data_IF_678422980298
#
_entry.id   IF_678422980298
#
_cell.length_a   1.000
_cell.length_b   1.000
_cell.length_c   1.000
_cell.angle_alpha   90.00
_cell.angle_beta   90.00
_cell.angle_gamma   90.00
#
_symmetry.space_group_name_H-M   'P 1'
#
loop_
_entity.id
_entity.type
_entity.pdbx_description
1 polymer ?
#
# COMPACT_ATOMS: atom_id res chain seq x y z
N UNK A 1 -5.75 4.23 -23.03
CA UNK A 1 -5.39 4.02 -22.15
C UNK A 1 -5.65 4.23 -20.83
N UNK A 2 -7.01 5.02 -20.51
CA UNK A 2 -7.78 4.99 -19.62
C UNK A 2 -8.12 4.09 -18.91
N UNK A 3 -9.32 2.95 -19.90
CA UNK A 3 -9.13 1.19 -19.77
C UNK A 3 -8.33 0.64 -19.06
N UNK A 4 -6.95 0.72 -19.45
CA UNK A 4 -6.20 -0.27 -19.00
C UNK A 4 -5.88 0.80 -17.44
N UNK A 5 -5.64 1.70 -17.23
CA UNK A 5 -5.44 2.53 -15.31
C UNK A 5 -6.99 1.95 -14.93
N UNK A 6 -8.12 2.04 -15.72
CA UNK A 6 -9.27 1.25 -14.97
C UNK A 6 -9.25 0.13 -14.14
N UNK A 7 -8.79 -0.45 -15.05
CA UNK A 7 -8.38 -1.83 -15.04
C UNK A 7 -7.43 -2.13 -14.01
N UNK A 8 -6.09 -1.71 -13.81
CA UNK A 8 -5.03 -1.81 -13.08
C UNK A 8 -5.83 -1.36 -11.39
N UNK A 9 -6.52 -0.27 -11.68
CA UNK A 9 -6.76 0.78 -10.58
C UNK A 9 -8.15 -0.41 -10.00
N UNK A 10 -8.96 -0.98 -10.45
CA UNK A 10 -9.75 -1.76 -10.21
C UNK A 10 -9.46 -3.71 -9.71
N UNK A 11 -8.32 -3.69 -10.19
CA UNK A 11 -7.67 -5.06 -9.64
C UNK A 11 -6.49 -4.68 -8.63
N UNK A 12 -5.89 -3.60 -8.48
CA UNK A 12 -4.82 -3.32 -7.17
C UNK A 12 -6.10 -3.30 -6.21
N UNK A 13 -7.35 -2.77 -6.31
CA UNK A 13 -8.23 -1.96 -4.95
C UNK A 13 -8.47 -3.57 -4.39
N UNK A 14 -9.07 -4.57 -5.09
CA UNK A 14 -9.57 -5.47 -4.50
C UNK A 14 -8.07 -6.42 -4.10
N UNK A 15 -6.99 -6.60 -4.47
CA UNK A 15 -5.94 -6.70 -3.75
C UNK A 15 -5.54 -5.90 -2.45
N UNK A 16 -5.33 -4.77 -2.62
CA UNK A 16 -5.11 -4.15 -1.24
C UNK A 16 -6.73 -4.32 -0.58
N UNK A 17 -7.35 -4.46 -1.15
CA UNK A 17 -8.50 -4.82 0.10
C UNK A 17 -8.47 -6.14 0.74
N UNK A 18 -8.40 -7.19 0.21
CA UNK A 18 -8.14 -8.93 0.77
C UNK A 18 -6.85 -8.70 1.42
N UNK A 19 -5.39 -8.30 1.07
CA UNK A 19 -4.57 -8.08 2.05
C UNK A 19 -4.49 -7.02 3.14
N UNK A 20 -5.62 -5.71 3.15
CA UNK A 20 -5.55 -5.13 3.99
C UNK A 20 -6.39 -5.87 4.84
N UNK A 21 -7.57 -6.55 4.70
CA UNK A 21 -8.15 -7.23 5.51
C UNK A 21 -7.51 -8.48 6.67
N UNK A 22 -6.80 -9.62 5.32
CA UNK A 22 -5.79 -10.14 6.61
C UNK A 22 -4.87 -9.67 7.62
N UNK A 23 -4.25 -8.09 6.70
CA UNK A 23 -3.42 -7.58 7.63
C UNK A 23 -3.80 -7.48 8.86
N UNK A 24 -5.08 -6.61 8.77
CA UNK A 24 -6.00 -5.96 9.91
C UNK A 24 -6.24 -7.16 10.92
N UNK A 25 -6.80 -8.71 10.45
CA UNK A 25 -7.16 -9.22 11.30
C UNK A 25 -6.24 -10.47 11.57
N UNK A 26 -5.09 -10.46 11.35
CA UNK A 26 -3.92 -11.20 11.69
C UNK A 26 -3.46 -10.37 12.87
N UNK A 27 -2.77 -8.50 12.67
CA UNK A 27 -2.52 -7.85 13.86
C UNK A 27 -3.55 -7.84 14.63
N UNK A 28 -5.15 -8.06 15.36
CA UNK A 28 -5.84 -8.21 16.14
C UNK A 28 -5.43 -9.74 16.87
N UNK A 29 -5.63 -11.04 15.91
CA UNK A 29 -5.24 -11.99 17.19
C UNK A 29 -4.04 -12.09 17.21
N UNK A 30 -2.82 -10.85 16.84
CA UNK A 30 -1.15 -11.09 17.39
C UNK A 30 -1.51 -9.93 18.76
N UNK A 31 -2.41 -9.08 18.74
CA UNK A 31 -2.39 -8.00 20.20
C UNK A 31 -3.54 -9.06 21.25
N UNK A 32 -4.72 -9.75 20.62
CA UNK A 32 -4.86 -10.93 21.64
C UNK A 32 -4.55 -12.18 22.07
N UNK A 33 -3.26 -11.99 22.00
CA UNK A 33 -1.98 -13.50 22.05
C UNK A 33 -3.08 -14.72 21.36
N UNK A 34 -3.62 -14.52 20.74
CA UNK A 34 -4.18 -15.53 20.21
C UNK A 34 -3.37 -16.35 18.85
N UNK A 35 -2.28 -15.80 18.65
CA UNK A 35 -0.64 -16.16 17.63
C UNK A 35 0.08 -15.57 18.39
N UNK A 36 1.56 -16.50 18.90
CA UNK A 36 2.43 -16.22 19.69
C UNK A 36 3.52 -15.66 18.40
N UNK A 37 3.35 -15.99 17.10
CA UNK A 37 4.28 -15.80 16.09
C UNK A 37 3.96 -14.83 15.04
N UNK A 38 4.17 -13.59 15.55
CA UNK A 38 4.21 -11.81 14.57
C UNK A 38 4.92 -12.18 13.57
N UNK A 39 6.34 -13.15 13.88
CA UNK A 39 6.95 -12.96 12.32
C UNK A 39 6.48 -14.00 11.02
N UNK A 40 6.13 -15.43 11.50
CA UNK A 40 5.52 -16.03 10.84
C UNK A 40 3.89 -15.52 10.24
N UNK A 41 3.22 -14.37 10.54
CA UNK A 41 2.46 -13.77 10.12
C UNK A 41 2.76 -12.33 9.14
N UNK A 42 4.01 -11.90 9.63
CA UNK A 42 4.13 -10.91 8.69
C UNK A 42 5.14 -11.37 7.62
N UNK A 43 5.69 -12.40 7.96
CA UNK A 43 6.36 -13.21 6.66
C UNK A 43 4.89 -13.47 5.73
N UNK A 44 3.88 -13.60 6.17
CA UNK A 44 2.88 -14.13 5.48
C UNK A 44 1.71 -13.31 5.09
N UNK A 45 1.48 -11.82 5.63
CA UNK A 45 0.53 -10.80 6.04
C UNK A 45 0.98 -9.98 4.79
N UNK A 46 1.76 -10.09 3.57
CA UNK A 46 2.31 -9.83 2.37
C UNK A 46 1.81 -8.08 2.82
N UNK A 47 2.72 -7.60 3.51
CA UNK A 47 2.67 -6.37 4.15
C UNK A 47 3.19 -5.30 2.70
N UNK A 48 4.27 -5.95 1.90
CA UNK A 48 4.78 -5.31 0.93
C UNK A 48 3.79 -4.94 -0.59
N UNK A 49 3.12 -6.81 -0.90
CA UNK A 49 1.70 -6.64 -1.17
C UNK A 49 1.08 -5.74 -1.42
N UNK A 50 0.68 -5.43 -0.01
CA UNK A 50 -0.06 -4.60 0.21
C UNK A 50 -0.24 -3.33 0.03
N UNK A 51 1.23 -2.67 0.17
CA UNK A 51 1.68 -1.24 0.20
C UNK A 51 1.63 -1.39 -1.60
N UNK A 52 2.10 -1.98 -2.04
CA UNK A 52 2.24 -1.94 -4.06
C UNK A 52 0.46 -1.93 -4.23
N UNK A 53 0.01 -2.63 -3.77
CA UNK A 53 -1.37 -2.27 -4.31
C UNK A 53 -1.94 -1.45 -4.16
N UNK A 54 -1.78 -0.67 -2.78
CA UNK A 54 -2.43 0.62 -2.53
C UNK A 54 -1.89 1.76 -3.76
N UNK A 55 -0.40 1.65 -3.47
CA UNK A 55 0.10 2.57 -4.05
C UNK A 55 -0.33 2.63 -5.67
N UNK A 56 -0.39 1.46 -6.22
CA UNK A 56 -1.00 0.94 -7.61
C UNK A 56 -2.52 1.99 -7.88
N UNK A 57 -2.88 1.47 -7.19
CA UNK A 57 -4.50 1.93 -6.76
C UNK A 57 -4.84 3.59 -6.86
N UNK A 58 -4.12 4.13 -5.86
CA UNK A 58 -4.21 5.37 -5.42
C UNK A 58 -3.46 6.25 -6.73
N UNK A 59 -2.39 5.93 -7.61
CA UNK A 59 -1.70 6.25 -8.47
C UNK A 59 -2.84 6.27 -9.76
N UNK A 60 -3.01 5.16 -9.91
CA UNK A 60 -4.18 4.77 -10.91
C UNK A 60 -5.07 5.60 -10.96
N UNK A 61 -6.13 5.70 -9.90
CA UNK A 61 -7.37 6.32 -9.62
C UNK A 61 -7.41 7.90 -9.49
N UNK A 62 -5.59 8.22 -9.17
CA UNK A 62 -5.29 9.81 -8.91
C UNK A 62 -5.30 10.25 -10.58
N UNK A 63 -4.19 9.32 -11.37
CA UNK A 63 -4.05 9.56 -12.63
C UNK A 63 -5.25 9.77 -13.87
N UNK A 64 -6.25 9.02 -13.54
CA UNK A 64 -7.76 8.88 -13.75
C UNK A 64 -8.15 10.21 -13.35
N UNK A 65 -8.41 10.68 -12.35
CA UNK A 65 -9.32 12.13 -11.85
C UNK A 65 -8.39 13.60 -11.85
N UNK A 66 -7.04 13.43 -12.38
CA UNK A 66 -6.22 14.69 -12.54
C UNK A 66 -6.28 14.71 -14.22
N UNK A 67 -6.24 13.47 -15.05
CA UNK A 67 -6.57 13.55 -16.32
C UNK A 67 -8.16 14.17 -16.80
N UNK A 68 -8.98 13.65 -16.06
CA UNK A 68 -10.88 14.43 -16.15
C UNK A 68 -10.56 16.11 -15.65
N UNK A 69 -9.57 16.60 -14.77
CA UNK A 69 -9.57 18.37 -13.97
C UNK A 69 -8.84 18.68 -15.09
N UNK A 70 -7.57 17.94 -15.27
CA UNK A 70 -6.13 19.27 -16.09
C UNK A 70 -5.93 18.43 -17.36
N UNK A 71 -6.65 18.14 -17.88
CA UNK A 71 -6.23 17.21 -19.59
C UNK A 71 -4.47 16.68 -19.30
N UNK A 72 -4.09 17.11 -20.00
CA UNK A 72 -2.51 16.39 -20.29
C UNK A 72 -1.10 16.74 -19.44
N UNK A 73 -1.66 17.67 -17.94
CA UNK A 73 -1.00 18.26 -17.44
C UNK A 73 -0.28 16.99 -16.95
N UNK A 74 1.25 16.93 -16.94
CA UNK A 74 2.35 15.26 -16.50
C UNK A 74 2.71 16.29 -14.76
N UNK A 75 2.40 17.09 -14.60
CA UNK A 75 3.25 17.58 -13.62
C UNK A 75 2.83 17.05 -11.92
N UNK A 76 1.53 17.27 -12.01
CA UNK A 76 0.43 16.77 -10.63
C UNK A 76 0.95 15.34 -10.49
N UNK A 77 1.14 14.50 -11.38
CA UNK A 77 1.08 13.12 -11.42
C UNK A 77 2.48 12.82 -10.90
N UNK A 78 3.64 13.59 -11.45
CA UNK A 78 4.94 13.48 -11.35
C UNK A 78 5.32 13.81 -10.03
N UNK A 79 4.82 15.00 -8.77
CA UNK A 79 4.52 15.41 -7.64
C UNK A 79 4.16 13.78 -7.00
N UNK A 80 2.53 13.62 -7.23
CA UNK A 80 2.07 12.71 -6.31
C UNK A 80 3.05 11.19 -6.57
N UNK A 81 3.83 10.64 -7.70
CA UNK A 81 4.50 9.81 -7.52
C UNK A 81 5.87 10.14 -6.40
N UNK A 82 6.24 11.08 -6.71
CA UNK A 82 7.47 11.69 -5.72
C UNK A 82 7.33 11.44 -4.66
N UNK A 83 5.70 11.79 -4.01
CA UNK A 83 5.40 11.34 -2.91
C UNK A 83 4.73 10.50 -2.64
N UNK A 84 4.33 9.57 -3.05
CA UNK A 84 4.05 8.53 -2.70
C UNK A 84 5.44 7.61 -2.57
N UNK A 85 6.15 7.52 -3.63
CA UNK A 85 7.67 7.18 -3.30
C UNK A 85 8.52 7.30 -1.68
N UNK A 86 8.32 8.65 -1.69
CA UNK A 86 8.84 9.17 -0.74
C UNK A 86 7.65 8.31 1.14
N UNK A 87 6.63 8.15 0.96
CA UNK A 87 5.74 7.79 1.85
C UNK A 87 6.42 6.14 1.82
N UNK A 88 6.51 5.42 0.67
CA UNK A 88 6.31 3.98 0.38
C UNK A 88 8.11 3.58 1.34
N UNK A 89 9.01 4.69 0.80
CA UNK A 89 10.04 4.60 1.40
C UNK A 89 10.18 4.96 3.25
N UNK A 90 9.39 5.76 3.77
CA UNK A 90 9.44 6.00 5.20
C UNK A 90 8.95 4.73 5.59
N UNK A 91 7.53 4.07 4.80
CA UNK A 91 6.99 2.83 5.77
C UNK A 91 8.10 1.61 5.78
N UNK A 92 8.59 1.42 4.28
CA UNK A 92 9.96 0.99 4.52
C UNK A 92 11.11 0.93 5.74
N UNK A 93 11.37 2.11 5.76
CA UNK A 93 12.73 2.30 7.18
C UNK A 93 11.46 2.12 8.22
N UNK A 94 10.46 2.49 8.71
CA UNK A 94 9.55 1.94 9.51
C UNK A 94 9.75 0.79 10.14
N UNK A 95 9.24 -0.02 8.86
CA UNK A 95 9.27 -1.68 9.54
C UNK A 95 10.16 -2.58 8.98
N UNK A 96 11.38 -1.75 8.42
CA UNK A 96 12.80 -3.28 8.38
C UNK A 96 14.01 -2.00 9.22
N UNK A 97 13.91 -0.79 9.17
CA UNK A 97 14.62 0.31 9.40
C UNK A 97 14.99 0.22 10.83
N UNK A 98 13.54 0.21 11.64
CA UNK A 98 13.47 0.27 13.04
C UNK A 98 12.91 -0.80 13.67
N UNK A 99 12.65 -2.14 13.11
CA UNK A 99 12.25 -3.19 13.75
C UNK A 99 12.51 -3.67 14.76
N UNK A 100 13.13 -3.11 15.53
CA UNK A 100 14.04 -3.47 16.91
C UNK A 100 14.03 -2.31 18.12
N UNK A 101 13.65 -0.99 17.40
CA UNK A 101 13.40 0.46 18.57
C UNK A 101 12.86 -0.03 19.25
N UNK A 102 11.81 -1.14 19.71
CA UNK A 102 11.16 -1.09 21.00
C UNK A 102 10.27 -2.45 21.14
N UNK A 103 11.75 -3.23 22.07
CA UNK A 103 11.42 -4.16 22.82
C UNK A 103 12.42 -3.98 24.27
N UNK A 104 11.37 -3.15 24.89
CA UNK A 104 12.26 -3.65 26.23
C UNK A 104 11.46 -4.87 26.34
#
# INVERSE_FOLDING_TARGET
MEKTLNNLAEISFYFFLITGLLHISSSLLIAEGVIDRADFILFNSMDLPFLFAGLIYMTSKLSLGMGEIFGSVKIPLLILSVFSLATFGLALFLNFGLADATLI
#
